data_IF_252363725043
#
_entry.id   IF_252363725043
#
_cell.length_a   1.000
_cell.length_b   1.000
_cell.length_c   1.000
_cell.angle_alpha   90.00
_cell.angle_beta   90.00
_cell.angle_gamma   90.00
#
_symmetry.space_group_name_H-M   'P 1'
#
loop_
_entity.id
_entity.type
_entity.pdbx_description
1 polymer ?
#
# COMPACT_ATOMS: atom_id res chain seq x y z
N UNK A 1 48.17 40.86 -17.36
CA UNK A 1 46.61 40.45 -18.30
C UNK A 1 46.61 38.89 -16.90
N UNK A 2 45.75 38.80 -16.32
CA UNK A 2 44.40 39.08 -15.75
C UNK A 2 43.42 37.93 -16.83
N UNK A 3 43.20 36.91 -16.54
CA UNK A 3 42.04 36.22 -16.38
C UNK A 3 42.31 35.39 -15.25
N UNK A 4 41.45 35.24 -14.21
CA UNK A 4 39.55 35.29 -13.94
C UNK A 4 38.79 34.16 -14.66
N UNK A 5 38.52 33.39 -13.82
CA UNK A 5 37.45 32.36 -14.12
C UNK A 5 37.52 31.34 -12.27
N UNK A 6 36.03 31.46 -11.49
CA UNK A 6 35.04 31.87 -11.83
C UNK A 6 34.26 31.14 -12.54
N UNK A 7 33.61 30.07 -11.58
CA UNK A 7 32.69 28.97 -11.85
C UNK A 7 33.40 27.98 -12.08
N UNK A 8 33.45 26.41 -11.11
CA UNK A 8 31.64 25.97 -10.98
C UNK A 8 31.47 25.26 -9.88
N UNK A 9 31.39 25.76 -8.44
CA UNK A 9 30.53 25.13 -7.46
C UNK A 9 29.03 24.61 -7.98
N UNK A 10 29.37 23.54 -8.76
CA UNK A 10 28.33 22.61 -9.01
C UNK A 10 27.94 22.39 -7.53
N UNK A 11 27.06 22.94 -6.53
CA UNK A 11 26.03 22.87 -5.36
C UNK A 11 25.05 21.91 -6.26
N UNK A 12 25.40 20.51 -5.67
CA UNK A 12 24.25 19.41 -6.13
C UNK A 12 23.32 19.92 -4.83
N UNK A 13 22.49 20.56 -5.03
CA UNK A 13 20.93 20.68 -4.05
C UNK A 13 20.48 19.09 -5.21
N UNK A 14 20.54 18.79 -4.14
CA UNK A 14 19.61 17.05 -4.04
C UNK A 14 18.61 17.78 -3.58
N UNK A 15 17.63 18.26 -4.37
CA UNK A 15 16.06 17.82 -3.85
C UNK A 15 15.43 17.06 -3.39
N UNK A 16 16.12 17.10 -1.89
CA UNK A 16 14.84 16.58 -1.21
C UNK A 16 13.53 16.84 -1.50
N UNK A 17 12.74 15.79 -2.70
CA UNK A 17 11.73 15.82 -2.20
C UNK A 17 11.28 15.56 -0.83
N UNK A 18 10.78 16.39 -0.04
CA UNK A 18 10.07 16.48 1.30
C UNK A 18 8.95 16.18 0.79
N UNK A 19 8.37 14.96 -0.01
CA UNK A 19 7.04 14.33 0.00
C UNK A 19 6.25 14.37 1.35
N UNK A 20 5.39 15.65 1.22
CA UNK A 20 4.33 15.59 1.96
C UNK A 20 3.57 14.18 2.44
N UNK A 21 3.88 12.57 2.11
CA UNK A 21 3.01 11.67 2.56
C UNK A 21 1.97 12.02 3.84
N UNK A 22 1.16 12.33 3.83
CA UNK A 22 -0.09 11.91 4.56
C UNK A 22 0.21 10.92 5.10
N UNK A 23 0.96 10.61 6.10
CA UNK A 23 1.07 8.99 7.36
C UNK A 23 -0.63 8.52 7.15
N UNK A 24 0.11 7.60 7.24
CA UNK A 24 -1.43 6.49 7.42
C UNK A 24 -1.67 6.88 9.16
N UNK A 25 -2.90 6.26 9.79
CA UNK A 25 -3.47 6.91 10.91
C UNK A 25 -2.92 5.36 11.57
N UNK A 26 -2.68 5.62 12.74
CA UNK A 26 -2.26 4.03 13.84
C UNK A 26 -2.97 2.93 13.47
N UNK A 27 -1.68 2.42 12.95
CA UNK A 27 -1.77 1.00 12.65
C UNK A 27 -1.88 0.29 10.86
N UNK A 28 -2.31 1.48 10.38
CA UNK A 28 -2.39 1.15 9.01
C UNK A 28 -1.03 1.49 7.96
N UNK A 29 -0.64 0.96 7.39
CA UNK A 29 0.56 0.94 6.02
C UNK A 29 0.34 1.65 4.93
N UNK A 30 0.89 2.54 4.51
CA UNK A 30 0.60 2.61 2.97
C UNK A 30 1.65 2.22 2.22
N UNK A 31 1.90 2.04 0.63
CA UNK A 31 2.55 1.53 -0.18
C UNK A 31 4.00 2.31 -0.10
N UNK A 32 4.86 0.68 0.05
CA UNK A 32 6.21 1.10 0.21
C UNK A 32 6.29 0.90 1.74
N UNK A 33 5.30 0.45 2.63
CA UNK A 33 5.74 0.79 4.02
C UNK A 33 5.22 -0.79 4.23
N UNK A 34 6.28 -0.95 5.49
CA UNK A 34 6.07 -2.53 6.19
C UNK A 34 5.00 -3.06 7.40
N UNK A 35 4.72 -4.12 7.24
CA UNK A 35 3.83 -4.90 8.12
C UNK A 35 4.98 -5.54 8.93
N UNK A 36 4.82 -5.35 9.87
CA UNK A 36 6.03 -6.00 11.16
C UNK A 36 5.23 -7.09 11.99
N UNK A 37 5.13 -8.52 11.50
CA UNK A 37 4.91 -9.62 12.83
C UNK A 37 5.30 -9.67 13.95
N UNK A 38 4.68 -10.63 15.09
CA UNK A 38 5.01 -10.77 15.64
C UNK A 38 6.50 -11.38 16.26
N UNK A 39 7.21 -12.08 14.98
CA UNK A 39 8.07 -12.66 15.10
C UNK A 39 9.20 -11.72 14.20
N UNK A 40 9.25 -10.42 14.15
CA UNK A 40 10.39 -9.38 13.73
C UNK A 40 10.42 -9.32 12.27
N UNK A 41 9.44 -10.52 11.26
CA UNK A 41 9.14 -10.71 10.30
C UNK A 41 8.60 -9.84 9.36
N UNK A 42 9.03 -9.35 8.26
CA UNK A 42 8.44 -8.22 7.37
C UNK A 42 7.70 -8.30 6.42
N UNK A 43 6.27 -7.41 6.49
CA UNK A 43 6.30 -7.89 4.68
C UNK A 43 5.78 -6.69 4.28
N UNK A 44 6.12 -5.82 2.92
CA UNK A 44 6.19 -4.11 2.43
C UNK A 44 4.75 -4.99 1.63
N UNK A 45 3.98 -3.78 1.75
CA UNK A 45 2.78 -3.21 1.13
C UNK A 45 3.06 -3.13 -0.51
N UNK A 46 3.34 -3.96 -1.31
CA UNK A 46 3.67 -3.38 -3.06
C UNK A 46 2.78 -3.12 -4.04
N UNK A 47 1.31 -3.72 -3.80
CA UNK A 47 0.08 -2.89 -4.34
C UNK A 47 -1.03 -2.68 -3.80
N UNK A 48 -1.90 -2.38 -4.44
CA UNK A 48 -3.50 -2.53 -4.14
C UNK A 48 -4.41 -2.71 -5.01
N UNK A 49 -5.13 -3.47 -5.21
CA UNK A 49 -6.34 -3.49 -6.41
C UNK A 49 -7.59 -3.51 -5.69
N UNK A 50 -7.92 -2.14 -6.41
CA UNK A 50 -9.39 -2.16 -5.72
C UNK A 50 -10.57 -1.97 -6.90
N UNK A 51 -10.91 -3.17 -6.90
CA UNK A 51 -12.13 -2.91 -7.74
C UNK A 51 -13.49 -3.06 -6.78
N UNK A 52 -13.65 -2.07 -5.56
CA UNK A 52 -14.66 -1.84 -5.05
C UNK A 52 -15.34 -0.78 -6.08
N UNK A 53 -16.80 -0.70 -5.45
CA UNK A 53 -17.87 -0.39 -6.56
C UNK A 53 -17.39 1.77 -5.89
N UNK A 54 -17.50 2.81 -6.73
CA UNK A 54 -17.55 4.34 -6.43
C UNK A 54 -18.59 4.51 -5.53
N UNK A 55 -18.63 5.53 -4.80
CA UNK A 55 -19.75 5.81 -3.60
C UNK A 55 -21.08 6.25 -4.62
N UNK A 56 -21.94 5.82 -3.88
CA UNK A 56 -23.23 5.53 -4.36
C UNK A 56 -23.53 4.87 -5.58
N UNK A 57 -22.72 3.73 -5.93
CA UNK A 57 -22.76 2.68 -6.94
C UNK A 57 -23.30 1.25 -6.56
N UNK A 58 -23.83 1.03 -6.56
CA UNK A 58 -23.99 -0.53 -6.45
C UNK A 58 -23.25 -1.34 -7.63
N UNK A 59 -22.42 -2.48 -7.56
CA UNK A 59 -21.84 -3.07 -8.74
C UNK A 59 -22.53 -4.23 -8.20
N UNK A 60 -22.43 -5.48 -9.64
CA UNK A 60 -23.26 -6.68 -9.80
C UNK A 60 -21.63 -7.68 -9.53
N UNK A 61 -20.75 -7.39 -9.70
CA UNK A 61 -19.26 -8.49 -10.44
C UNK A 61 -17.77 -7.43 -9.57
N UNK A 62 -18.29 -6.37 -8.42
CA UNK A 62 -17.01 -5.85 -8.27
C UNK A 62 -17.88 -5.57 -6.78
N UNK A 63 -16.55 -5.25 -5.84
CA UNK A 63 -17.04 -4.98 -4.76
C UNK A 63 -15.72 -5.66 -3.41
N UNK A 64 -14.66 -5.69 -4.14
CA UNK A 64 -13.14 -6.11 -3.13
C UNK A 64 -12.40 -5.48 -3.46
N UNK A 65 -11.54 -5.73 -2.33
CA UNK A 65 -9.67 -4.66 -2.61
C UNK A 65 -8.92 -5.98 -1.97
N UNK A 66 -7.76 -5.93 -3.08
CA UNK A 66 -6.47 -6.97 -2.58
C UNK A 66 -5.56 -6.33 -2.42
N UNK A 67 -4.72 -6.34 -1.16
CA UNK A 67 -3.29 -5.82 -0.92
C UNK A 67 -2.70 -7.16 -1.24
N UNK A 68 -1.45 -6.45 -1.77
CA UNK A 68 -0.05 -7.95 -2.59
C UNK A 68 0.58 -7.41 -1.15
N UNK A 69 1.20 -7.99 -0.51
CA UNK A 69 2.47 -8.05 0.63
C UNK A 69 3.31 -9.06 0.26
N UNK A 70 4.12 -8.59 0.02
CA UNK A 70 5.52 -9.13 0.27
C UNK A 70 7.16 -9.14 1.21
N UNK A 71 7.79 -10.28 1.55
CA UNK A 71 8.77 -10.49 1.69
C UNK A 71 10.17 -10.00 1.32
N UNK A 72 10.15 -10.37 -0.24
CA UNK A 72 11.04 -10.21 -1.24
C UNK A 72 11.15 -11.57 -2.10
N UNK A 73 10.98 -12.36 -1.43
CA UNK A 73 10.90 -14.04 -1.76
C UNK A 73 9.77 -14.54 -2.06
N UNK A 74 8.60 -14.49 -1.32
CA UNK A 74 7.24 -14.76 -1.23
C UNK A 74 6.16 -13.31 -1.22
N UNK A 75 5.12 -13.92 -2.09
CA UNK A 75 4.04 -12.78 -2.81
C UNK A 75 3.23 -13.23 -1.36
N UNK A 76 2.05 -12.40 -0.78
CA UNK A 76 1.06 -13.02 -0.63
C UNK A 76 -0.14 -11.86 -1.05
N UNK A 77 -1.47 -12.24 -1.30
CA UNK A 77 -2.62 -11.66 -1.86
C UNK A 77 -3.72 -11.97 -1.04
N UNK A 78 -4.03 -10.62 0.10
CA UNK A 78 -4.81 -10.24 0.88
C UNK A 78 -6.27 -10.16 0.31
N UNK A 79 -7.35 -10.51 0.25
CA UNK A 79 -8.45 -9.52 0.19
C UNK A 79 -9.19 -9.24 1.37
N UNK A 80 -9.90 -7.94 1.12
CA UNK A 80 -11.19 -7.61 2.66
C UNK A 80 -12.46 -8.17 2.11
N UNK A 81 -12.56 -9.31 1.42
CA UNK A 81 -13.85 -9.85 1.93
C UNK A 81 -13.52 -11.35 0.95
N UNK A 82 -14.37 -12.50 1.93
CA UNK A 82 -14.10 -14.19 1.09
C UNK A 82 -14.49 -13.76 -0.55
N UNK A 83 -13.55 -13.87 -1.30
CA UNK A 83 -14.09 -14.55 -2.78
C UNK A 83 -14.00 -16.04 -3.05
N UNK A 84 -15.07 -16.87 -3.25
CA UNK A 84 -15.43 -18.33 -3.47
C UNK A 84 -15.40 -17.81 -5.35
N UNK A 85 -14.28 -17.52 -5.99
CA UNK A 85 -13.85 -16.99 -7.33
C UNK A 85 -12.87 -18.67 -7.82
N UNK A 86 -12.84 -19.17 -8.65
CA UNK A 86 -12.35 -19.99 -9.53
C UNK A 86 -10.40 -19.53 -9.67
N UNK A 87 -10.37 -18.41 -9.29
CA UNK A 87 -8.96 -17.94 -8.94
C UNK A 87 -8.41 -17.94 -7.66
N UNK A 88 -8.93 -18.39 -6.89
CA UNK A 88 -8.63 -18.82 -5.19
C UNK A 88 -8.03 -17.48 -4.26
N UNK A 89 -9.05 -16.40 -4.65
CA UNK A 89 -8.53 -15.63 -3.67
C UNK A 89 -9.27 -15.67 -2.30
N UNK A 90 -8.24 -16.01 -1.27
CA UNK A 90 -8.94 -16.22 -0.23
C UNK A 90 -8.95 -14.62 0.81
N UNK A 91 -9.67 -14.66 1.73
CA UNK A 91 -9.73 -13.18 2.73
C UNK A 91 -8.79 -13.58 3.94
N UNK A 92 -8.55 -14.86 3.85
CA UNK A 92 -7.07 -14.75 4.82
C UNK A 92 -5.77 -15.33 4.25
N UNK A 93 -4.59 -15.32 4.41
CA UNK A 93 -3.14 -15.95 4.13
C UNK A 93 -2.44 -16.37 5.17
N UNK A 94 -2.29 -17.76 5.03
CA UNK A 94 -1.30 -18.14 5.60
C UNK A 94 0.03 -17.82 5.65
N UNK A 95 0.87 -17.22 6.60
CA UNK A 95 2.00 -16.71 6.30
C UNK A 95 3.31 -17.14 7.42
N UNK A 96 4.17 -17.61 7.82
CA UNK A 96 5.03 -17.97 8.78
C UNK A 96 4.27 -18.83 10.09
N UNK A 97 3.49 -19.46 9.84
CA UNK A 97 2.30 -19.82 11.16
C UNK A 97 1.44 -18.34 11.49
N UNK A 98 1.33 -17.39 11.32
CA UNK A 98 0.23 -15.82 11.24
C UNK A 98 -0.80 -16.44 9.97
N UNK A 99 -1.76 -15.85 10.77
CA UNK A 99 -3.29 -15.79 9.60
C UNK A 99 -3.29 -14.49 9.56
N UNK A 100 -3.17 -13.61 8.36
CA UNK A 100 -3.03 -11.89 8.27
C UNK A 100 -4.13 -12.38 7.67
N UNK A 101 -5.07 -11.22 7.54
CA UNK A 101 -6.56 -11.03 6.82
C UNK A 101 -6.08 -8.98 7.10
N UNK A 102 -7.05 -8.54 6.38
CA UNK A 102 -7.31 -6.78 6.32
C UNK A 102 -8.36 -6.73 7.43
N UNK A 103 -7.83 -5.80 7.91
CA UNK A 103 -8.56 -5.44 8.95
C UNK A 103 -9.64 -4.09 8.74
N UNK A 104 -8.86 -3.27 8.19
CA UNK A 104 -9.26 -1.68 7.77
C UNK A 104 -8.90 -1.09 6.63
N UNK A 105 -9.58 -1.21 5.60
CA UNK A 105 -8.84 0.09 4.42
C UNK A 105 -9.24 1.66 4.58
N UNK A 106 -8.49 2.44 4.61
CA UNK A 106 -8.90 3.57 4.01
C UNK A 106 -8.06 4.66 3.23
N UNK A 107 -8.80 5.87 3.01
CA UNK A 107 -7.83 6.21 1.69
C UNK A 107 -7.34 7.69 2.55
N UNK A 108 -6.33 8.16 2.23
CA UNK A 108 -6.03 9.87 2.45
C UNK A 108 -6.45 10.82 2.17
N UNK A 109 -7.47 10.64 1.30
CA UNK A 109 -8.29 11.39 0.90
C UNK A 109 -10.13 11.43 1.11
N UNK A 110 -10.51 12.27 1.03
CA UNK A 110 -12.51 11.93 1.41
C UNK A 110 -12.87 12.76 -0.09
N UNK A 111 -12.35 12.80 -0.92
CA UNK A 111 -13.03 12.07 -2.19
C UNK A 111 -13.50 11.47 -2.63
N UNK A 112 -15.25 11.11 -2.81
CA UNK A 112 -15.67 10.19 -3.95
C UNK A 112 -14.63 9.98 -5.37
N UNK A 113 -14.28 9.23 -5.74
CA UNK A 113 -13.56 8.77 -7.19
C UNK A 113 -13.48 7.57 -7.45
N UNK A 114 -13.72 7.05 -8.88
CA UNK A 114 -13.65 6.08 -9.34
C UNK A 114 -12.45 4.94 -9.19
N UNK A 115 -11.70 6.14 -9.32
CA UNK A 115 -9.52 5.48 -9.17
C UNK A 115 -9.36 6.32 -7.90
N UNK A 116 -8.46 6.00 -7.30
CA UNK A 116 -7.58 6.21 -6.76
C UNK A 116 -5.74 5.54 -7.03
N UNK A 117 -5.45 6.10 -6.82
CA UNK A 117 -3.46 6.25 -6.67
C UNK A 117 -2.99 5.46 -5.96
N UNK A 118 -2.48 4.59 -6.11
CA UNK A 118 -1.80 3.13 -5.04
C UNK A 118 -1.11 3.91 -3.51
N UNK A 119 -0.47 5.35 -3.84
CA UNK A 119 -0.15 5.63 -2.37
C UNK A 119 -1.54 6.54 -1.49
N UNK A 120 -2.70 6.61 -2.43
CA UNK A 120 -3.63 7.05 -1.12
C UNK A 120 -4.34 5.98 -1.00
N UNK A 121 -3.71 4.75 -0.51
CA UNK A 121 -4.09 3.82 0.67
C UNK A 121 -3.81 3.87 1.49
N UNK A 122 -4.22 3.29 3.02
CA UNK A 122 -4.19 2.78 4.21
C UNK A 122 -4.62 1.77 4.52
N UNK A 123 -3.70 0.53 4.26
CA UNK A 123 -4.40 -1.00 4.94
C UNK A 123 -3.92 -1.38 6.49
N UNK A 124 -4.67 -1.70 7.33
CA UNK A 124 -4.33 -2.03 8.70
C UNK A 124 -4.83 -3.59 8.33
N UNK A 125 -3.62 -4.52 9.04
CA UNK A 125 -4.00 -5.78 9.04
C UNK A 125 -4.56 -6.74 10.77
N UNK A 126 -4.78 -7.39 10.41
CA UNK A 126 -4.73 -8.60 11.73
C UNK A 126 -4.17 -9.80 11.67
N UNK A 127 -3.56 -9.92 12.50
CA UNK A 127 -2.71 -11.56 12.86
C UNK A 127 -2.87 -12.27 13.75
N UNK A 128 -2.98 -13.21 13.50
CA UNK A 128 -3.37 -14.25 14.54
C UNK A 128 -2.47 -15.76 14.66
#
# INVERSE_FOLDING_TARGET
>A
MRYLLVFLSFLVLACGEDDFRLDCPAGGIGLGEQLILPDDSRLELVRVNDNRCPCDVQCIWAGYLQATLTDGDTTLRVADVTISDSLGIVDVVQYRGFTISIDTVQLKTGDCRTYYTQDEYCIAFTFE
#
